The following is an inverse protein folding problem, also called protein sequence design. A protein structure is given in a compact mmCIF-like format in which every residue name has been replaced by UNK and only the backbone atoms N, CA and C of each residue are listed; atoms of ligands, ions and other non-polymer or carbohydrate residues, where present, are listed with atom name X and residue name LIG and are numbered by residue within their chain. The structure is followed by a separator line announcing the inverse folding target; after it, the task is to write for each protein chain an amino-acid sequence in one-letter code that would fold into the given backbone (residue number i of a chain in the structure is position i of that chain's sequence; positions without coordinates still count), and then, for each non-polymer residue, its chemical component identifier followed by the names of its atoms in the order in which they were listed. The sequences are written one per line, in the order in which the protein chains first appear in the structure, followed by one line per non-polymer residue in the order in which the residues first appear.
data_IF_867877007312
#
_entry.id   IF_867877007312
#
_cell.length_a   1.000
_cell.length_b   1.000
_cell.length_c   1.000
_cell.angle_alpha   90.00
_cell.angle_beta   90.00
_cell.angle_gamma   90.00
#
_symmetry.space_group_name_H-M   'P 1'
#
loop_
_entity.id
_entity.type
_entity.pdbx_description
1 polymer ?
#
# COMPACT_ATOMS: atom_id res chain seq x y z
N UNK A 1 -9.46 3.92 -19.60
CA UNK A 1 -9.02 4.13 -18.20
C UNK A 1 -10.04 3.81 -16.96
N UNK A 2 -9.83 2.84 -16.32
CA UNK A 2 -10.59 2.54 -15.23
C UNK A 2 -11.01 4.10 -14.48
N UNK A 3 -12.34 4.69 -14.30
CA UNK A 3 -12.24 5.40 -13.65
C UNK A 3 -11.80 4.99 -12.03
N UNK A 4 -12.02 4.28 -11.66
CA UNK A 4 -11.34 3.64 -10.35
C UNK A 4 -10.22 4.27 -9.94
N UNK A 5 -9.33 3.59 -10.94
CA UNK A 5 -7.57 3.94 -10.72
C UNK A 5 -7.45 5.22 -10.94
N UNK A 6 -8.44 6.14 -11.77
CA UNK A 6 -7.92 7.44 -11.32
C UNK A 6 -8.33 8.05 -10.17
N UNK A 7 -9.43 7.98 -9.40
CA UNK A 7 -10.07 7.82 -8.32
C UNK A 7 -8.83 7.89 -7.18
N UNK A 8 -8.55 6.39 -7.40
CA UNK A 8 -7.27 5.89 -6.34
C UNK A 8 -6.00 6.99 -6.37
N UNK A 9 -5.44 6.99 -7.44
CA UNK A 9 -4.70 8.22 -7.60
C UNK A 9 -4.66 9.60 -6.78
N UNK A 10 -6.28 10.10 -7.09
CA UNK A 10 -6.79 11.18 -6.38
C UNK A 10 -6.97 11.01 -4.55
N UNK A 11 -7.01 9.91 -4.52
CA UNK A 11 -7.39 9.87 -3.26
C UNK A 11 -6.29 9.75 -2.45
N UNK A 12 -5.40 8.89 -2.92
CA UNK A 12 -4.00 9.41 -2.20
C UNK A 12 -3.21 10.80 -2.21
N UNK A 13 -3.29 11.24 -3.21
CA UNK A 13 -3.13 12.64 -3.41
C UNK A 13 -4.09 13.27 -2.20
N UNK A 14 -4.91 13.35 -1.73
CA UNK A 14 -5.85 13.44 -1.11
C UNK A 14 -5.74 13.40 0.34
N UNK A 15 -5.09 12.45 0.66
CA UNK A 15 -4.34 11.92 1.49
C UNK A 15 -3.53 12.11 1.92
N UNK A 16 -2.04 12.63 1.12
CA UNK A 16 -0.80 13.01 1.32
C UNK A 16 -1.07 14.87 1.61
N UNK A 17 -1.86 15.64 1.23
CA UNK A 17 -1.82 16.86 1.47
C UNK A 17 -2.85 16.98 3.02
N UNK A 18 -3.87 15.68 3.20
CA UNK A 18 -4.51 16.10 4.75
C UNK A 18 -3.12 15.20 5.89
N UNK A 19 -1.90 14.83 5.19
CA UNK A 19 -0.69 14.43 5.90
C UNK A 19 -1.10 13.16 6.76
N UNK A 20 -2.17 12.39 6.25
CA UNK A 20 -2.41 11.23 6.18
C UNK A 20 -1.42 9.83 5.61
N UNK A 21 -0.77 8.86 6.73
CA UNK A 21 0.13 8.02 6.29
C UNK A 21 -0.85 6.58 6.53
N UNK A 22 -0.27 5.59 5.62
CA UNK A 22 -1.25 3.83 5.57
C UNK A 22 -0.78 3.52 7.03
N UNK A 23 -0.01 4.30 7.88
CA UNK A 23 0.60 4.05 9.30
C UNK A 23 0.14 4.60 10.19
N UNK A 24 -0.84 5.61 10.13
CA UNK A 24 -1.38 6.91 11.15
C UNK A 24 -2.97 6.03 11.56
N UNK A 25 -2.43 4.58 12.18
CA UNK A 25 -3.65 3.94 12.97
C UNK A 25 -4.71 5.00 13.67
N UNK A 26 -4.48 6.38 14.37
CA UNK A 26 -5.07 6.95 15.01
C UNK A 26 -6.10 7.49 14.12
N UNK A 27 -6.08 7.49 12.76
CA UNK A 27 -6.95 8.10 11.82
C UNK A 27 -7.28 6.87 10.78
N UNK A 28 -7.12 5.78 11.21
CA UNK A 28 -8.14 4.39 10.72
C UNK A 28 -9.30 4.43 10.37
N UNK A 29 -10.08 5.38 11.29
CA UNK A 29 -11.61 6.06 11.61
C UNK A 29 -11.90 6.69 11.03
N UNK A 30 -11.34 7.55 9.95
CA UNK A 30 -11.60 8.36 9.46
C UNK A 30 -11.80 8.33 7.54
N UNK A 31 -13.30 9.34 6.98
CA UNK A 31 -13.40 8.42 6.05
C UNK A 31 -13.06 8.76 4.87
N UNK A 32 -11.50 9.29 4.70
CA UNK A 32 -10.68 9.35 3.85
C UNK A 32 -9.98 8.50 4.36
N UNK A 33 -9.45 7.79 5.40
CA UNK A 33 -8.53 6.42 5.65
C UNK A 33 -9.54 5.52 5.24
N UNK A 34 -10.60 5.03 5.62
CA UNK A 34 -11.15 4.20 5.23
C UNK A 34 -11.58 4.06 3.67
N UNK A 35 -12.10 5.17 3.03
CA UNK A 35 -12.36 4.91 1.72
C UNK A 35 -11.38 4.61 0.73
N UNK A 36 -10.15 4.89 1.15
CA UNK A 36 -8.90 4.80 0.16
C UNK A 36 -8.71 3.04 0.44
N UNK A 37 -9.10 2.31 1.44
CA UNK A 37 -9.03 0.95 1.59
C UNK A 37 -10.14 0.59 0.47
N UNK A 38 -11.22 1.05 0.57
CA UNK A 38 -12.70 0.11 0.56
C UNK A 38 -12.27 0.30 -1.18
N UNK A 39 -11.95 1.35 -2.04
CA UNK A 39 -11.82 1.78 -3.50
C UNK A 39 -10.18 1.03 -3.49
N UNK A 40 -9.59 0.42 -2.58
CA UNK A 40 -7.95 -0.31 -3.08
C UNK A 40 -8.60 -1.45 -3.41
N UNK A 41 -9.34 -2.45 -2.64
CA UNK A 41 -10.73 -3.47 -2.25
C UNK A 41 -10.93 -3.73 -3.20
N UNK A 42 -12.08 -2.45 -3.75
CA UNK A 42 -13.05 -2.69 -4.88
C UNK A 42 -12.13 -2.94 -6.25
N UNK A 43 -11.45 -2.18 -6.35
CA UNK A 43 -10.24 -2.75 -7.91
C UNK A 43 -9.54 -3.91 -7.45
N UNK A 44 -9.20 -4.09 -6.82
CA UNK A 44 -8.60 -5.84 -6.61
C UNK A 44 -9.61 -6.53 -7.01
N UNK A 45 -10.72 -6.63 -6.03
CA UNK A 45 -11.84 -7.44 -6.73
C UNK A 45 -12.38 -7.41 -8.40
N UNK A 46 -12.21 -6.31 -9.06
CA UNK A 46 -12.37 -6.07 -10.24
C UNK A 46 -11.57 -6.08 -11.00
N UNK A 47 -10.70 -6.11 -10.94
CA UNK A 47 -9.26 -6.24 -12.06
C UNK A 47 -7.99 -7.01 -11.35
N UNK A 48 -8.40 -8.04 -10.24
CA UNK A 48 -7.15 -8.70 -9.67
C UNK A 48 -5.71 -7.90 -9.14
N UNK A 49 -5.25 -8.84 -8.04
CA UNK A 49 -3.90 -7.92 -7.55
C UNK A 49 -2.84 -7.42 -8.37
N UNK A 50 -2.54 -8.10 -9.64
CA UNK A 50 -1.47 -8.17 -10.14
C UNK A 50 -1.39 -6.68 -11.06
N UNK A 51 -2.74 -6.24 -11.55
CA UNK A 51 -3.27 -4.88 -11.92
C UNK A 51 -3.03 -3.88 -10.72
N UNK A 52 -3.53 -4.24 -9.87
CA UNK A 52 -3.94 -3.55 -8.83
C UNK A 52 -1.83 -2.98 -8.43
N UNK A 53 -1.12 -3.90 -8.43
CA UNK A 53 0.18 -3.73 -7.32
C UNK A 53 0.42 -3.24 -8.40
N UNK A 54 0.52 -2.51 -9.84
CA UNK A 54 0.92 -1.58 -11.08
C UNK A 54 1.35 -0.54 -10.20
N UNK A 55 0.53 0.10 -9.45
CA UNK A 55 0.78 1.25 -8.78
C UNK A 55 1.97 1.23 -7.57
N UNK A 56 2.42 0.40 -7.35
CA UNK A 56 3.74 0.53 -6.87
C UNK A 56 4.90 1.13 -7.25
N UNK A 57 4.52 1.20 -8.69
CA UNK A 57 5.37 2.37 -9.98
C UNK A 57 5.05 3.60 -10.03
N UNK A 58 3.77 3.85 -9.34
CA UNK A 58 3.91 5.67 -8.92
C UNK A 58 4.33 6.31 -7.42
N UNK A 59 5.30 7.07 -7.96
CA UNK A 59 6.20 7.77 -6.73
C UNK A 59 5.47 8.90 -6.32
N UNK A 60 4.26 9.54 -6.51
CA UNK A 60 4.05 10.83 -6.28
C UNK A 60 2.84 10.91 -5.20
N UNK A 61 2.77 11.36 -4.34
CA UNK A 61 1.86 11.04 -3.48
C UNK A 61 1.62 9.96 -2.46
N UNK A 62 2.91 9.65 -2.33
CA UNK A 62 2.78 7.88 -1.68
C UNK A 62 1.60 6.87 -2.49
N UNK A 63 1.35 7.11 -2.99
CA UNK A 63 0.57 6.01 -3.83
C UNK A 63 1.08 4.69 -4.45
N UNK A 64 2.54 4.55 -4.13
CA UNK A 64 3.35 3.22 -3.64
C UNK A 64 3.36 2.73 -2.83
N UNK A 65 3.24 3.63 -1.82
CA UNK A 65 2.97 3.08 0.20
C UNK A 65 1.94 2.81 0.15
N UNK A 66 0.73 3.68 -0.13
CA UNK A 66 -0.85 2.86 0.08
C UNK A 66 -1.16 1.86 -0.80
N UNK A 67 -0.76 1.62 -1.74
CA UNK A 67 -0.90 0.63 -2.61
C UNK A 67 -0.22 -0.79 -2.69
N UNK A 68 0.96 -0.63 -1.63
CA UNK A 68 1.80 -1.61 -1.16
C UNK A 68 1.27 -2.06 -0.11
N UNK A 69 0.82 -1.01 0.81
CA UNK A 69 -0.19 -1.42 2.24
C UNK A 69 -1.34 -1.89 2.09
N UNK A 70 -2.34 -1.90 0.89
CA UNK A 70 -3.42 -2.27 0.87
C UNK A 70 -3.31 -4.14 0.19
N UNK A 71 -2.64 -3.96 -0.68
CA UNK A 71 -2.24 -5.21 -1.56
C UNK A 71 -1.58 -6.37 -0.53
N UNK A 72 -0.85 -5.94 0.76
CA UNK A 72 -0.71 -7.04 1.37
C UNK A 72 -1.24 -6.97 2.65
N UNK A 73 -1.91 -6.40 3.26
CA UNK A 73 -2.91 -6.30 4.37
C UNK A 73 -4.36 -7.20 3.88
N UNK A 74 -4.82 -6.24 2.64
CA UNK A 74 -6.03 -6.76 2.49
C UNK A 74 -6.13 -7.79 1.22
N UNK A 75 -5.49 -7.22 0.05
CA UNK A 75 -5.04 -8.38 -1.31
C UNK A 75 -4.47 -9.44 -0.66
N UNK A 76 -3.84 -9.97 0.00
CA UNK A 76 -3.08 -10.88 0.75
C UNK A 76 -2.66 -11.95 -0.74
N UNK A 77 -1.54 -11.61 -1.55
CA UNK A 77 -0.94 -12.00 -2.47
C UNK A 77 -0.29 -13.21 -1.79
N UNK A 78 -0.24 -14.59 -3.18
CA UNK A 78 0.93 -15.20 -2.70
C UNK A 78 2.17 -15.33 -2.31
N UNK A 79 2.78 -15.41 -1.36
CA UNK A 79 3.82 -15.03 -1.21
C UNK A 79 5.15 -15.66 -2.25
N UNK A 80 4.55 -16.48 -3.65
CA UNK A 80 5.49 -16.47 -4.66
C UNK A 80 4.84 -16.12 -5.69
N UNK A 81 3.81 -15.26 -5.95
CA UNK A 81 3.35 -14.74 -7.01
C UNK A 81 4.49 -13.63 -7.50
N UNK A 82 5.17 -14.18 -8.76
CA UNK A 82 5.53 -12.73 -9.45
C UNK A 82 4.54 -11.80 -10.00
N UNK A 83 5.44 -10.84 -9.82
CA UNK A 83 4.91 -9.53 -10.58
C UNK A 83 5.51 -9.17 -12.35
N UNK A 84 3.97 -9.08 -12.44
CA UNK A 84 4.41 -9.47 -14.00
C UNK A 84 5.15 -8.18 -14.70
N UNK A 85 5.11 -6.95 -14.26
CA UNK A 85 5.41 -5.88 -14.69
C UNK A 85 7.53 -5.81 -13.96
N UNK A 86 7.47 -6.31 -13.11
CA UNK A 86 8.54 -6.62 -12.82
C UNK A 86 9.31 -8.09 -13.42
N UNK A 87 9.09 -9.17 -13.56
CA UNK A 87 8.85 -10.66 -13.93
C UNK A 87 10.87 -10.95 -13.15
N UNK A 88 10.67 -10.50 -12.10
CA UNK A 88 12.02 -10.98 -11.20
C UNK A 88 11.30 -10.92 -9.69
N UNK A 89 10.60 -10.27 -9.39
CA UNK A 89 10.17 -9.96 -7.59
C UNK A 89 8.74 -10.32 -7.61
N UNK A 90 8.51 -10.83 -6.42
CA UNK A 90 7.12 -11.39 -6.08
C UNK A 90 6.89 -9.69 -5.91
N UNK A 91 5.54 -10.13 -5.84
CA UNK A 91 4.24 -8.96 -5.61
C UNK A 91 4.70 -8.91 -3.74
N UNK A 92 4.67 -9.51 -3.38
CA UNK A 92 5.36 -9.45 -1.49
C UNK A 92 6.37 -8.79 -1.43
N UNK A 93 7.47 -8.96 -2.43
CA UNK A 93 9.16 -8.46 -1.54
C UNK A 93 9.03 -7.25 -2.75
N UNK A 94 8.29 -6.75 -3.62
CA UNK A 94 8.06 -5.06 -4.35
C UNK A 94 7.07 -4.66 -3.75
N UNK A 95 6.04 -4.93 -3.26
CA UNK A 95 5.45 -3.72 -1.94
C UNK A 95 5.80 -3.59 -0.74
N UNK A 96 6.67 -4.99 -0.47
CA UNK A 96 7.54 -4.92 1.00
C UNK A 96 8.44 -3.85 1.05
N UNK A 97 9.47 -4.09 -0.09
CA UNK A 97 10.38 -2.85 -0.62
C UNK A 97 9.85 -1.29 -0.60
N UNK A 98 8.39 -1.03 -1.18
CA UNK A 98 8.15 0.30 -1.01
C UNK A 98 7.96 0.80 0.61
N UNK A 99 7.14 0.05 1.40
CA UNK A 99 7.25 0.45 2.51
C UNK A 99 8.39 0.35 3.26
N UNK A 100 9.57 -0.22 3.45
CA UNK A 100 10.80 -0.24 3.74
C UNK A 100 11.56 0.63 3.28
N UNK A 101 11.43 1.70 2.56
CA UNK A 101 12.12 2.67 2.03
C UNK A 101 11.87 3.84 3.24
N UNK A 102 12.56 4.75 3.43
CA UNK A 102 12.85 6.19 4.04
C UNK A 102 11.92 6.97 3.11
N UNK A 103 11.12 7.68 3.69
CA UNK A 103 10.62 8.85 3.29
C UNK A 103 11.97 9.68 3.21
N UNK A 104 11.06 11.02 2.20
CA UNK A 104 11.86 12.36 1.86
C UNK A 104 11.76 13.23 3.71
N UNK A 105 10.76 13.18 3.79
CA UNK A 105 10.14 13.72 4.91
C UNK A 105 10.41 13.03 5.96
N UNK A 106 10.61 13.44 7.34
CA UNK A 106 10.60 12.55 8.47
C UNK A 106 9.08 12.44 8.96
N UNK A 107 8.76 11.47 9.31
CA UNK A 107 7.78 11.42 9.67
C UNK A 107 7.64 10.89 11.57
N UNK A 108 6.63 11.33 11.95
CA UNK A 108 5.90 11.33 13.37
C UNK A 108 6.83 10.14 14.11
N UNK A 109 7.38 9.83 14.77
CA UNK A 109 8.12 8.75 15.55
C UNK A 109 6.68 7.53 15.93
N UNK A 110 5.67 8.19 16.24
CA UNK A 110 4.09 7.41 16.31
C UNK A 110 3.76 6.43 15.09
N UNK A 111 4.28 7.17 13.84
CA UNK A 111 4.01 6.41 12.40
C UNK A 111 5.13 5.69 12.42
N UNK A 112 6.22 5.74 12.53
CA UNK A 112 7.46 5.16 12.56
C UNK A 112 7.66 3.57 13.09
N UNK A 113 6.84 3.95 14.32
CA UNK A 113 6.88 2.64 15.20
C UNK A 113 5.75 1.92 14.65
N UNK A 114 4.65 2.61 14.25
CA UNK A 114 3.35 1.40 14.03
C UNK A 114 4.19 1.11 12.35
N UNK A 115 4.42 1.76 11.85
CA UNK A 115 5.44 0.90 10.52
C UNK A 115 6.10 -0.29 10.50
N UNK A 116 6.60 -0.31 11.46
CA UNK A 116 7.82 -1.04 12.15
C UNK A 116 6.94 -2.31 12.12
N UNK A 117 6.56 -2.26 13.60
CA UNK A 117 5.54 -3.03 14.17
C UNK A 117 4.50 -3.85 12.94
N UNK A 118 4.35 -3.24 12.28
CA UNK A 118 3.22 -3.58 10.84
C UNK A 118 4.09 -4.28 9.86
N UNK A 119 5.12 -4.26 9.97
CA UNK A 119 6.60 -5.05 8.94
C UNK A 119 6.44 -6.31 9.52
N UNK A 120 6.86 -6.28 11.07
CA UNK A 120 7.53 -7.32 11.47
C UNK A 120 6.33 -8.53 11.99
N UNK A 121 4.74 -7.78 11.76
CA UNK A 121 3.49 -8.81 11.52
C UNK A 121 3.45 -8.95 10.30
N UNK A 122 3.57 -8.43 9.51
CA UNK A 122 3.39 -8.77 7.54
C UNK A 122 4.40 -9.85 7.30
N UNK A 123 5.66 -9.85 7.58
CA UNK A 123 6.77 -10.82 7.50
C UNK A 123 6.38 -11.93 8.58
N UNK A 124 5.94 -12.01 9.42
CA UNK A 124 5.50 -12.89 10.12
C UNK A 124 4.18 -14.21 9.37
N UNK A 125 3.42 -13.30 9.15
CA UNK A 125 2.20 -13.92 8.60
C UNK A 125 2.48 -14.57 6.82
N UNK A 126 3.68 -14.05 6.42
CA UNK A 126 4.18 -14.99 4.98
C UNK A 126 5.11 -15.58 5.55
N UNK A 127 5.63 -16.51 6.37
CA UNK A 127 6.54 -17.38 6.87
C UNK A 127 8.31 -16.59 6.51
N UNK A 128 8.30 -15.33 6.31
CA UNK A 128 10.07 -14.69 6.00
C UNK A 128 10.29 -14.26 7.35
N UNK A 129 11.42 -15.11 7.32
CA UNK A 129 12.50 -14.79 8.77
C UNK A 129 13.33 -13.70 8.52
#
# INVERSE_FOLDING_TARGET
MNPKRTDFLVGCKNLYFLGIHPFDFNKSDSAEYSGIIELGNEIINEVGIQSFAEFIMEYQYRVEIWSSYIALEFGKPDPNEILKISGAETIFSACLEKIEQTEINELPTEIIENKNDWIRKIKTCYNIA
#
